data_IF_346232196084
#
_entry.id   IF_346232196084
#
_cell.length_a   1.000
_cell.length_b   1.000
_cell.length_c   1.000
_cell.angle_alpha   90.00
_cell.angle_beta   90.00
_cell.angle_gamma   90.00
#
_symmetry.space_group_name_H-M   'P 1'
#
loop_
_entity.id
_entity.type
_entity.pdbx_description
1 polymer ?
#
# COMPACT_ATOMS: atom_id res chain seq x y z
N UNK A 1 -1.16 -29.13 -11.74
CA UNK A 1 -0.10 -28.75 -10.48
C UNK A 1 -0.86 -27.88 -9.37
N UNK A 2 -1.72 -28.88 -8.50
CA UNK A 2 -2.77 -28.06 -7.56
C UNK A 2 -2.01 -27.07 -6.96
N UNK A 3 -2.81 -26.75 -6.47
CA UNK A 3 -2.36 -25.70 -5.37
C UNK A 3 -1.55 -25.58 -3.81
N UNK A 4 -2.06 -27.02 -3.55
CA UNK A 4 -1.08 -27.49 -2.55
C UNK A 4 0.87 -27.94 -2.93
N UNK A 5 0.83 -27.96 -3.63
CA UNK A 5 2.31 -28.55 -4.75
C UNK A 5 2.83 -27.30 -4.87
N UNK A 6 2.59 -26.15 -5.23
CA UNK A 6 3.04 -24.69 -5.29
C UNK A 6 3.88 -24.49 -4.11
N UNK A 7 2.28 -24.36 -3.21
CA UNK A 7 2.55 -24.11 -1.66
C UNK A 7 3.95 -24.65 -0.91
N UNK A 8 3.95 -26.00 -1.11
CA UNK A 8 5.40 -26.87 -0.77
C UNK A 8 6.78 -26.70 -1.82
N UNK A 9 6.51 -26.56 -2.74
CA UNK A 9 7.66 -25.78 -3.95
C UNK A 9 8.65 -25.05 -3.46
N UNK A 10 7.62 -23.84 -2.71
CA UNK A 10 7.60 -22.53 -2.58
C UNK A 10 8.52 -22.29 -0.96
N UNK A 11 7.51 -23.03 -0.21
CA UNK A 11 8.12 -23.35 1.23
C UNK A 11 9.67 -24.20 1.25
N UNK A 12 10.01 -25.50 0.15
CA UNK A 12 11.27 -25.95 0.06
C UNK A 12 12.23 -25.12 -0.11
N UNK A 13 12.17 -24.23 -1.33
CA UNK A 13 12.76 -22.84 -2.12
C UNK A 13 13.29 -22.58 -0.37
N UNK A 14 11.95 -21.84 0.08
CA UNK A 14 12.69 -20.95 1.12
C UNK A 14 13.60 -21.47 2.49
N UNK A 15 13.26 -23.16 2.49
CA UNK A 15 13.78 -23.45 3.57
C UNK A 15 15.27 -23.59 3.10
N UNK A 16 15.63 -23.64 1.78
CA UNK A 16 16.96 -24.14 1.39
C UNK A 16 17.34 -22.95 1.36
N UNK A 17 17.01 -21.89 1.01
CA UNK A 17 17.65 -20.29 1.28
C UNK A 17 18.10 -19.72 2.18
N UNK A 18 17.58 -20.31 3.24
CA UNK A 18 17.86 -20.09 4.91
C UNK A 18 18.18 -20.59 5.40
N UNK A 19 18.36 -22.53 5.22
CA UNK A 19 20.01 -23.35 5.38
C UNK A 19 21.46 -22.96 4.48
N UNK A 20 21.02 -22.40 3.09
CA UNK A 20 22.28 -22.37 2.39
C UNK A 20 22.82 -21.28 1.59
N UNK A 21 21.71 -20.37 1.89
CA UNK A 21 22.14 -18.98 0.97
C UNK A 21 21.80 -17.85 1.93
N UNK A 22 22.11 -17.79 2.98
CA UNK A 22 22.18 -16.95 4.05
C UNK A 22 21.88 -15.63 3.93
N UNK A 23 23.21 -15.44 2.77
CA UNK A 23 23.30 -13.86 2.56
C UNK A 23 22.43 -13.33 1.15
N UNK A 24 21.79 -14.39 0.27
CA UNK A 24 20.47 -14.27 -0.72
C UNK A 24 19.10 -14.54 -0.51
N UNK A 25 18.84 -14.23 0.62
CA UNK A 25 17.22 -14.55 1.23
C UNK A 25 16.18 -13.93 0.48
N UNK A 26 16.15 -13.80 -1.08
CA UNK A 26 15.37 -13.23 -2.09
C UNK A 26 14.04 -13.34 -1.92
N UNK A 27 13.98 -14.92 -1.98
CA UNK A 27 12.53 -15.09 -2.30
C UNK A 27 11.60 -15.30 -0.77
N UNK A 28 12.26 -15.85 0.46
CA UNK A 28 12.43 -15.43 1.93
C UNK A 28 11.62 -14.23 1.89
N UNK A 29 12.50 -12.64 1.67
CA UNK A 29 11.97 -11.37 1.86
C UNK A 29 10.96 -11.11 0.80
N UNK A 30 10.84 -11.53 0.06
CA UNK A 30 10.01 -10.97 -0.85
C UNK A 30 8.33 -11.57 -0.40
N UNK A 31 8.45 -12.86 0.11
CA UNK A 31 7.37 -13.38 0.93
C UNK A 31 7.23 -12.81 2.32
N UNK A 32 7.97 -12.52 2.92
CA UNK A 32 7.71 -11.77 4.04
C UNK A 32 7.05 -10.22 4.01
N UNK A 33 7.44 -9.62 2.54
CA UNK A 33 6.77 -8.50 2.33
C UNK A 33 5.65 -8.49 2.34
N UNK A 34 5.46 -9.83 1.08
CA UNK A 34 4.06 -10.06 0.98
C UNK A 34 3.11 -10.27 1.60
N UNK A 35 3.09 -11.21 2.71
CA UNK A 35 2.63 -11.24 3.98
C UNK A 35 2.57 -10.30 4.78
N UNK A 36 3.05 -8.90 4.19
CA UNK A 36 2.26 -7.67 5.27
C UNK A 36 1.49 -7.08 3.84
N UNK A 37 1.91 -7.17 2.84
CA UNK A 37 0.92 -6.71 1.91
C UNK A 37 -0.38 -7.20 1.49
N UNK A 38 -0.25 -8.49 1.77
CA UNK A 38 -1.55 -9.24 1.29
C UNK A 38 -2.14 -10.04 2.39
N UNK A 39 -2.29 -9.80 3.76
CA UNK A 39 -2.90 -10.49 4.91
C UNK A 39 -4.07 -10.65 4.74
N UNK A 40 -5.02 -10.17 4.08
CA UNK A 40 -6.36 -10.24 4.51
C UNK A 40 -6.71 -10.32 2.81
N UNK A 41 -8.16 -10.94 2.58
CA UNK A 41 -8.32 -11.22 1.19
C UNK A 41 -8.72 -9.55 0.46
N UNK A 42 -9.31 -8.64 1.57
CA UNK A 42 -9.40 -6.95 1.18
C UNK A 42 -8.40 -6.24 0.65
N UNK A 43 -7.23 -6.88 1.54
CA UNK A 43 -5.88 -6.12 0.98
C UNK A 43 -5.43 -6.48 -0.82
N UNK A 44 -5.69 -7.95 -0.93
CA UNK A 44 -5.20 -8.52 -2.33
C UNK A 44 -6.19 -8.14 -2.67
N UNK A 45 -7.41 -7.67 -2.84
CA UNK A 45 -8.32 -7.09 -3.87
C UNK A 45 -7.99 -5.59 -4.44
N UNK A 46 -7.38 -4.82 -3.43
CA UNK A 46 -7.05 -3.37 -3.28
C UNK A 46 -5.57 -3.59 -4.01
N UNK A 47 -4.46 -4.52 -3.80
CA UNK A 47 -3.49 -4.71 -4.86
C UNK A 47 -3.64 -5.03 -5.95
N UNK A 48 -4.77 -6.02 -6.56
CA UNK A 48 -5.52 -6.33 -7.74
C UNK A 48 -6.02 -4.79 -8.42
N UNK A 49 -6.56 -4.29 -7.77
CA UNK A 49 -7.31 -3.47 -8.69
C UNK A 49 -6.70 -2.51 -8.85
N UNK A 50 -5.22 -2.02 -7.78
CA UNK A 50 -4.06 -0.82 -8.38
C UNK A 50 -3.21 -1.69 -9.45
N UNK A 51 -3.24 -2.67 -9.63
CA UNK A 51 -2.33 -3.60 -10.76
C UNK A 51 -1.06 -4.00 -10.21
N UNK A 52 -0.98 -3.74 -8.94
CA UNK A 52 0.06 -4.11 -8.52
C UNK A 52 0.24 -5.96 -8.00
N UNK A 53 -1.05 -6.47 -8.26
CA UNK A 53 -0.59 -8.26 -7.93
C UNK A 53 -1.97 -8.46 -9.01
N UNK A 54 -1.49 -9.83 -9.69
CA UNK A 54 -1.89 -10.72 -10.41
C UNK A 54 -2.40 -11.98 -10.00
N UNK A 55 -3.58 -12.53 -9.98
CA UNK A 55 -4.21 -13.57 -9.36
C UNK A 55 -5.15 -14.43 -9.92
N UNK A 56 -4.80 -15.66 -10.40
CA UNK A 56 -5.18 -16.40 -11.14
C UNK A 56 -6.65 -17.18 -10.38
N UNK A 57 -6.52 -16.66 -8.86
CA UNK A 57 -8.03 -17.38 -8.05
C UNK A 57 -8.76 -16.45 -7.19
N UNK A 58 -9.23 -17.09 -5.99
CA UNK A 58 -9.81 -15.62 -5.17
C UNK A 58 -8.97 -15.36 -4.20
N UNK A 59 -9.76 -13.86 -4.19
CA UNK A 59 -8.61 -13.27 -3.13
C UNK A 59 -8.40 -14.10 -1.57
N UNK A 60 -9.63 -14.80 -1.27
CA UNK A 60 -9.47 -15.42 0.24
C UNK A 60 -8.91 -16.40 0.08
N UNK A 61 -8.22 -17.17 -0.71
CA UNK A 61 -7.45 -18.54 -1.21
C UNK A 61 -6.09 -17.63 -1.56
N UNK A 62 -5.82 -17.00 -2.09
CA UNK A 62 -4.50 -16.38 -2.25
C UNK A 62 -4.10 -15.42 -1.32
N UNK A 63 -4.91 -14.63 -0.28
CA UNK A 63 -4.11 -14.34 1.17
C UNK A 63 -4.00 -15.51 1.82
N UNK A 64 -5.03 -16.44 2.14
CA UNK A 64 -4.74 -17.19 3.02
C UNK A 64 -3.00 -18.51 2.63
N UNK A 65 -2.85 -18.28 1.03
CA UNK A 65 -1.52 -18.83 0.75
C UNK A 65 -0.54 -18.01 1.06
N UNK A 66 -0.78 -16.85 0.68
CA UNK A 66 0.74 -15.46 1.34
C UNK A 66 0.72 -15.57 3.06
N UNK A 67 -0.29 -15.72 3.31
CA UNK A 67 0.25 -15.60 5.18
C UNK A 67 0.56 -16.80 5.28
N UNK A 68 0.19 -18.36 4.72
CA UNK A 68 0.63 -19.03 5.04
C UNK A 68 2.21 -19.29 5.22
N UNK A 69 2.29 -18.95 3.81
CA UNK A 69 3.99 -18.83 3.24
C UNK A 69 4.53 -18.32 4.21
N UNK A 70 4.23 -17.00 4.31
CA UNK A 70 4.93 -15.81 5.37
C UNK A 70 5.09 -16.35 6.59
N UNK A 71 3.95 -16.65 7.18
CA UNK A 71 4.43 -17.63 8.84
C UNK A 71 5.77 -18.13 8.77
N UNK A 72 6.46 -19.14 7.64
CA UNK A 72 7.44 -19.81 7.12
C UNK A 72 8.43 -19.45 6.93
N UNK A 73 8.57 -18.00 6.91
CA UNK A 73 9.57 -16.87 6.08
C UNK A 73 10.00 -16.65 7.52
N UNK A 74 11.73 -16.38 7.44
CA UNK A 74 12.35 -16.12 8.49
C UNK A 74 12.57 -14.51 8.42
N UNK A 75 12.80 -13.55 9.54
CA UNK A 75 12.87 -12.19 9.16
C UNK A 75 14.10 -11.79 10.01
N UNK A 76 15.11 -11.80 9.15
CA UNK A 76 16.44 -10.87 9.26
C UNK A 76 16.48 -9.76 9.41
N UNK A 77 16.31 -8.67 10.51
CA UNK A 77 16.40 -7.76 10.47
C UNK A 77 17.09 -7.03 9.41
N UNK A 78 18.71 -7.15 9.92
CA UNK A 78 20.32 -7.04 9.55
C UNK A 78 19.93 -7.04 7.88
N UNK A 79 19.38 -8.25 7.36
CA UNK A 79 19.68 -8.41 6.03
C UNK A 79 18.58 -8.23 4.91
N UNK A 80 17.43 -7.54 5.55
CA UNK A 80 16.36 -7.70 4.91
C UNK A 80 16.58 -6.68 3.67
N UNK A 81 16.55 -7.17 2.34
CA UNK A 81 16.45 -6.73 1.31
C UNK A 81 15.36 -5.36 0.53
N UNK A 82 14.45 -5.52 1.56
CA UNK A 82 13.08 -4.24 1.42
C UNK A 82 13.46 -3.33 2.63
N UNK A 83 14.78 -3.59 3.00
CA UNK A 83 14.71 -2.45 4.28
C UNK A 83 14.43 -1.01 4.35
N UNK A 84 15.59 -0.35 3.37
CA UNK A 84 15.07 1.10 2.87
C UNK A 84 13.84 1.32 2.48
N UNK A 85 13.18 0.15 1.36
CA UNK A 85 11.73 0.58 0.56
C UNK A 85 11.21 0.59 1.73
N UNK A 86 10.61 -0.16 2.63
CA UNK A 86 9.77 -0.06 3.73
C UNK A 86 9.62 1.19 4.89
N UNK A 87 11.22 1.22 4.77
CA UNK A 87 11.30 2.69 5.46
C UNK A 87 10.83 4.20 4.58
N UNK A 88 11.39 3.92 3.74
CA UNK A 88 10.44 5.14 2.54
C UNK A 88 9.42 5.37 2.69
N UNK A 89 8.69 4.29 2.37
CA UNK A 89 6.95 3.76 2.23
C UNK A 89 6.35 4.42 3.96
N UNK A 90 7.03 3.82 5.35
CA UNK A 90 6.91 4.21 6.46
C UNK A 90 6.80 5.95 6.36
N UNK A 91 8.04 6.06 5.78
CA UNK A 91 8.23 7.72 6.04
C UNK A 91 7.24 8.54 5.46
N UNK A 92 7.01 7.80 4.13
CA UNK A 92 6.27 8.40 3.23
C UNK A 92 4.37 8.28 3.88
N UNK A 93 3.96 7.44 4.52
CA UNK A 93 2.83 7.51 5.09
C UNK A 93 2.80 8.13 6.61
N UNK A 94 4.13 8.91 7.15
CA UNK A 94 3.59 9.10 8.48
C UNK A 94 4.15 10.62 7.84
N UNK A 95 4.27 11.03 6.73
CA UNK A 95 4.23 12.56 6.11
C UNK A 95 2.94 13.28 6.50
N UNK A 96 2.59 14.30 7.74
CA UNK A 96 1.04 14.95 7.80
C UNK A 96 0.87 14.99 6.65
N UNK A 97 1.09 15.74 5.01
CA UNK A 97 0.64 15.97 4.16
C UNK A 97 0.15 14.82 3.67
N UNK A 98 0.81 13.63 3.72
CA UNK A 98 -0.04 12.59 3.13
C UNK A 98 -1.11 11.89 3.80
N UNK A 99 -0.90 11.59 5.02
CA UNK A 99 -2.20 11.55 5.95
C UNK A 99 -3.28 12.55 5.63
N UNK A 100 -3.36 13.91 5.26
CA UNK A 100 -4.31 14.89 4.85
C UNK A 100 -4.74 14.51 3.80
N UNK A 101 -4.06 14.52 2.97
CA UNK A 101 -4.28 14.04 1.64
C UNK A 101 -4.78 12.49 1.43
N UNK A 102 -4.84 11.78 2.41
CA UNK A 102 -5.49 10.58 2.22
C UNK A 102 -6.99 10.91 2.68
N UNK A 103 -6.65 11.01 3.87
CA UNK A 103 -7.93 12.12 4.69
C UNK A 103 -8.95 12.47 4.06
N UNK A 104 -8.49 13.56 3.01
CA UNK A 104 -9.52 14.64 2.00
C UNK A 104 -10.30 13.52 0.96
N UNK A 105 -9.06 12.15 0.35
CA UNK A 105 -9.19 11.50 -0.76
C UNK A 105 -10.66 10.62 0.13
N UNK A 106 -10.39 10.08 1.21
CA UNK A 106 -11.01 8.78 1.30
C UNK A 106 -13.03 9.18 2.11
N UNK A 107 -12.56 10.78 2.39
CA UNK A 107 -13.93 11.28 3.11
C UNK A 107 -14.54 12.37 1.86
N UNK A 108 -14.06 12.61 1.12
CA UNK A 108 -14.79 13.70 0.00
C UNK A 108 -14.30 13.23 -0.85
N UNK A 109 -13.70 12.88 -1.25
CA UNK A 109 -13.77 12.29 -3.02
C UNK A 109 -14.09 11.31 -3.31
N UNK A 110 -14.52 9.97 -2.60
CA UNK A 110 -15.30 8.80 -2.46
C UNK A 110 -16.81 9.37 -2.29
N UNK A 111 -17.46 10.45 -2.04
CA UNK A 111 -18.99 10.90 -2.54
C UNK A 111 -19.18 12.15 -3.01
N UNK A 112 -19.45 12.05 -4.54
CA UNK A 112 -20.20 13.18 -5.36
C UNK A 112 -20.64 14.43 -4.49
N UNK A 113 -21.23 14.17 -3.72
CA UNK A 113 -21.92 15.82 -2.72
C UNK A 113 -20.61 16.31 -2.37
N UNK A 114 -19.59 15.57 -1.55
CA UNK A 114 -18.46 16.31 -1.28
C UNK A 114 -17.71 17.27 -2.06
N UNK A 115 -17.42 16.27 -2.75
CA UNK A 115 -16.32 16.82 -3.67
C UNK A 115 -17.33 18.09 -4.49
N UNK A 116 -18.50 18.00 -4.89
CA UNK A 116 -18.91 19.33 -5.26
C UNK A 116 -18.97 20.33 -4.16
N UNK A 117 -18.97 20.03 -3.09
CA UNK A 117 -19.35 21.27 -1.92
C UNK A 117 -17.49 21.58 -1.64
N UNK A 118 -16.70 20.66 -1.71
CA UNK A 118 -14.98 21.50 -1.63
C UNK A 118 -14.85 22.07 -2.78
N UNK A 119 -15.37 22.08 -4.42
CA UNK A 119 -15.07 22.32 -5.51
C UNK A 119 -15.91 24.04 -4.91
N UNK A 120 -16.99 23.99 -4.54
CA UNK A 120 -17.81 25.21 -4.64
C UNK A 120 -17.11 25.80 -3.68
N UNK A 121 -16.80 25.39 -2.56
CA UNK A 121 -16.21 26.04 -1.27
C UNK A 121 -15.05 26.86 -1.77
N UNK A 122 -14.19 26.10 -2.43
CA UNK A 122 -12.58 26.27 -3.37
C UNK A 122 -12.88 27.58 -4.34
N UNK A 123 -14.14 27.53 -4.98
CA UNK A 123 -14.14 28.71 -5.76
C UNK A 123 -14.83 29.82 -5.51
N UNK A 124 -15.43 29.86 -4.25
CA UNK A 124 -16.23 30.75 -3.50
C UNK A 124 -15.05 31.41 -2.90
N UNK A 125 -13.75 30.33 -2.15
CA UNK A 125 -13.05 31.01 -1.54
C UNK A 125 -11.41 32.23 -2.51
N UNK A 126 -11.70 31.71 -3.62
CA UNK A 126 -10.87 32.56 -4.59
C UNK A 126 -11.81 33.68 -5.09
N UNK A 127 -12.71 33.56 -5.38
CA UNK A 127 -13.96 34.85 -5.91
C UNK A 127 -13.36 35.90 -4.60
N UNK A 128 -14.01 35.77 -3.31
CA UNK A 128 -14.09 36.15 -2.30
C UNK A 128 -12.31 36.73 -1.79
N UNK A 129 -11.11 36.42 -2.02
CA UNK A 129 -9.93 36.68 -2.52
C UNK A 129 -9.33 37.86 -3.40
N UNK A 130 -9.96 37.18 -4.34
CA UNK A 130 -9.70 38.60 -5.56
C UNK A 130 -10.74 39.60 -5.03
N UNK A 131 -12.27 39.56 -4.48
CA UNK A 131 -12.75 40.72 -4.45
C UNK A 131 -12.65 41.43 -3.41
N UNK A 132 -11.40 40.69 -2.31
CA UNK A 132 -11.06 41.27 -1.00
C UNK A 132 -10.11 42.34 -1.64
N UNK A 133 -8.68 41.62 -2.47
CA UNK A 133 -7.76 42.51 -2.83
C UNK A 133 -7.97 43.91 -4.05
N UNK A 134 -8.90 43.70 -4.72
CA UNK A 134 -9.75 45.02 -5.46
C UNK A 134 -10.21 45.31 -4.47
N UNK A 135 -11.17 45.37 -3.76
CA UNK A 135 -11.61 46.18 -2.46
C UNK A 135 -10.54 47.48 -2.17
N UNK A 136 -9.31 45.98 -1.60
CA UNK A 136 -8.10 47.06 -0.66
C UNK A 136 -7.52 48.01 -1.90
N UNK A 137 -7.15 47.51 -2.93
CA UNK A 137 -6.61 48.53 -3.97
C UNK A 137 -7.14 49.63 -4.37
N UNK A 138 -8.67 49.38 -3.97
CA UNK A 138 -9.75 50.16 -4.97
C UNK A 138 -9.80 51.76 -3.49
N UNK A 139 -9.12 51.46 -2.52
CA UNK A 139 -9.60 52.17 -0.99
C UNK A 139 -8.25 52.93 -0.55
N UNK A 140 -6.64 52.31 -1.08
CA UNK A 140 -5.50 52.76 -1.14
C UNK A 140 -5.36 53.57 -2.37
#
# INVERSE_FOLDING_TARGET
MTTGDKLRTLGNIIAFEQCHCIEDNYINDYVSIMGRFANTPKDVELLVEFGIFETAGTTSVVSSMITKLASEALFFVDRFCYATLCEELNNFCRSSWNKWKAYLRQNYFNTPWASISVIAAVVLLTLTLIQTVCSVISAT
#
